data_IF_247991498782
#
_entry.id   IF_247991498782
#
_cell.length_a   1.000
_cell.length_b   1.000
_cell.length_c   1.000
_cell.angle_alpha   90.00
_cell.angle_beta   90.00
_cell.angle_gamma   90.00
#
_symmetry.space_group_name_H-M   'P 1'
#
loop_
_entity.id
_entity.type
_entity.pdbx_description
1 polymer ?
#
# COMPACT_ATOMS: atom_id res chain seq x y z
N UNK A 1 4.36 -19.29 4.75
CA UNK A 1 5.27 -18.37 5.46
C UNK A 1 4.59 -17.41 4.22
N UNK A 2 3.72 -16.11 4.84
CA UNK A 2 2.87 -15.17 3.97
C UNK A 2 4.23 -14.35 2.91
N UNK A 3 4.57 -15.15 1.32
CA UNK A 3 4.99 -13.90 0.80
C UNK A 3 4.55 -12.73 0.80
N UNK A 4 4.82 -11.56 1.96
CA UNK A 4 4.83 -10.40 1.55
C UNK A 4 5.09 -9.99 0.30
N UNK A 5 4.23 -9.97 -0.93
CA UNK A 5 4.29 -9.46 -2.64
C UNK A 5 5.30 -8.04 -2.68
N UNK A 6 6.54 -7.52 -3.17
CA UNK A 6 7.24 -6.96 -3.31
C UNK A 6 5.94 -5.92 -4.06
N UNK A 7 6.17 -4.49 -3.26
CA UNK A 7 5.41 -3.44 -4.12
C UNK A 7 6.08 -2.49 -4.91
N UNK A 8 5.87 -3.06 -6.34
CA UNK A 8 6.88 -1.85 -7.37
C UNK A 8 6.08 -0.93 -7.57
N UNK A 9 4.79 -0.57 -7.62
CA UNK A 9 4.77 1.08 -7.99
C UNK A 9 3.09 1.14 -7.52
N UNK A 10 3.18 2.52 -7.01
CA UNK A 10 1.37 2.73 -6.84
C UNK A 10 1.29 3.75 -7.12
N UNK A 11 -0.21 4.15 -7.59
CA UNK A 11 -0.88 5.68 -7.95
C UNK A 11 -2.14 5.94 -6.90
N UNK A 12 -1.74 6.91 -6.84
CA UNK A 12 -3.13 8.11 -6.05
C UNK A 12 -4.13 8.89 -7.03
N UNK A 13 -5.14 9.08 -7.02
CA UNK A 13 -6.54 9.74 -7.88
C UNK A 13 -7.51 10.04 -6.98
N UNK A 14 -8.32 10.78 -7.88
CA UNK A 14 -9.65 10.87 -7.23
C UNK A 14 -10.89 10.25 -8.18
N UNK A 15 -11.75 9.25 -7.63
CA UNK A 15 -12.53 9.17 -8.53
C UNK A 15 -13.86 9.83 -8.40
N UNK A 16 -14.53 10.60 -9.68
CA UNK A 16 -15.12 11.26 -9.97
C UNK A 16 -15.69 12.40 -8.93
N UNK A 17 -14.02 13.41 -8.50
CA UNK A 17 -14.15 14.12 -7.83
C UNK A 17 -14.24 14.00 -6.24
N UNK A 18 -14.49 12.79 -5.91
CA UNK A 18 -15.42 12.76 -4.45
C UNK A 18 -15.15 11.72 -3.74
N UNK A 19 -14.29 10.47 -4.13
CA UNK A 19 -13.49 9.47 -3.40
C UNK A 19 -12.15 9.45 -3.90
N UNK A 20 -11.36 8.86 -2.55
CA UNK A 20 -9.53 8.70 -3.08
C UNK A 20 -9.83 7.66 -3.68
N UNK A 21 -8.30 7.32 -4.81
CA UNK A 21 -8.36 5.94 -5.39
C UNK A 21 -7.25 5.60 -5.38
N UNK A 22 -6.63 4.45 -5.15
CA UNK A 22 -5.31 4.07 -5.27
C UNK A 22 -5.47 2.70 -6.10
N UNK A 23 -4.14 2.65 -6.72
CA UNK A 23 -3.70 1.53 -7.58
C UNK A 23 -2.45 1.22 -7.10
N UNK A 24 -2.19 -0.15 -6.35
CA UNK A 24 -1.05 -0.90 -5.49
C UNK A 24 -0.89 -2.05 -6.94
N UNK A 25 0.52 -1.67 -7.30
CA UNK A 25 1.53 -2.68 -7.97
C UNK A 25 2.25 -3.49 -7.52
N UNK A 26 2.12 -5.11 -7.33
CA UNK A 26 2.67 -5.77 -6.82
C UNK A 26 3.13 -7.16 -7.95
N UNK A 27 4.32 -7.70 -6.91
CA UNK A 27 4.74 -8.82 -7.80
C UNK A 27 4.88 -10.34 -6.13
N UNK A 28 4.04 -10.91 -6.44
CA UNK A 28 3.80 -11.94 -5.63
C UNK A 28 4.73 -12.89 -5.23
N UNK A 29 5.75 -12.67 -6.34
CA UNK A 29 6.81 -13.86 -5.96
C UNK A 29 8.32 -12.67 -6.96
N UNK A 30 9.38 -13.72 -6.86
CA UNK A 30 10.11 -12.94 -7.12
C UNK A 30 10.76 -12.89 -8.68
N UNK A 31 10.16 -14.29 -9.23
CA UNK A 31 9.95 -14.75 -10.89
C UNK A 31 9.31 -13.46 -11.33
N UNK A 32 8.18 -13.34 -11.04
CA UNK A 32 7.07 -12.47 -11.17
C UNK A 32 7.66 -11.13 -11.53
N UNK A 33 8.58 -11.22 -10.42
CA UNK A 33 9.24 -9.69 -10.27
C UNK A 33 10.43 -9.33 -11.52
N UNK A 34 11.22 -10.29 -11.58
CA UNK A 34 12.05 -10.23 -12.72
C UNK A 34 11.45 -10.45 -13.93
N UNK A 35 10.07 -11.41 -14.42
CA UNK A 35 10.05 -11.19 -15.71
C UNK A 35 9.09 -10.05 -15.78
N UNK A 36 8.69 -9.03 -15.23
CA UNK A 36 7.92 -8.05 -14.92
C UNK A 36 6.29 -8.09 -15.13
N UNK A 37 5.72 -9.18 -14.79
CA UNK A 37 4.64 -9.31 -14.03
C UNK A 37 4.05 -9.07 -12.70
N UNK A 38 2.83 -7.46 -13.29
CA UNK A 38 2.40 -6.51 -12.26
C UNK A 38 0.89 -7.40 -12.29
N UNK A 39 0.62 -7.39 -10.63
CA UNK A 39 -0.65 -7.55 -10.32
C UNK A 39 -1.46 -6.10 -9.49
N UNK A 40 -2.28 -5.43 -10.52
CA UNK A 40 -2.88 -4.56 -10.54
C UNK A 40 -4.07 -5.02 -9.02
N UNK A 41 -4.26 -3.79 -7.73
CA UNK A 41 -4.67 -3.75 -6.42
C UNK A 41 -5.69 -2.38 -6.61
N UNK A 42 -6.73 -2.25 -7.18
CA UNK A 42 -7.50 -1.14 -6.84
C UNK A 42 -8.17 -0.93 -5.45
N UNK A 43 -7.93 -0.01 -4.89
CA UNK A 43 -8.40 0.43 -3.83
C UNK A 43 -9.33 1.90 -4.01
N UNK A 44 -10.48 1.56 -3.65
CA UNK A 44 -11.73 2.83 -3.50
C UNK A 44 -11.66 3.10 -2.17
N UNK A 45 -11.70 4.79 -1.53
CA UNK A 45 -12.11 5.18 -0.25
C UNK A 45 -12.20 6.38 -0.04
N UNK A 46 -13.22 6.92 0.53
CA UNK A 46 -13.64 7.90 1.40
C UNK A 46 -12.49 9.02 1.40
N UNK A 47 -12.36 9.94 1.57
CA UNK A 47 -11.41 10.76 1.42
C UNK A 47 -10.98 11.13 3.08
N UNK A 48 -11.69 10.66 4.18
CA UNK A 48 -11.26 11.00 5.50
C UNK A 48 -10.89 9.62 6.01
N UNK A 49 -10.87 8.18 4.76
CA UNK A 49 -9.87 6.79 5.17
C UNK A 49 -8.78 7.04 4.42
N UNK A 50 -8.37 7.87 3.22
CA UNK A 50 -6.97 7.93 2.68
C UNK A 50 -6.53 8.95 3.60
N UNK A 51 -7.08 9.97 4.30
CA UNK A 51 -6.26 10.58 5.09
C UNK A 51 -5.61 9.73 6.43
N UNK A 52 -6.11 8.76 7.02
CA UNK A 52 -6.14 8.09 7.90
C UNK A 52 -4.90 7.04 7.48
N UNK A 53 -5.21 6.20 6.21
CA UNK A 53 -4.27 5.26 5.74
C UNK A 53 -2.63 6.03 5.40
N UNK A 54 -2.81 7.52 5.09
CA UNK A 54 -1.72 8.43 4.83
C UNK A 54 -0.94 8.84 6.31
N UNK A 55 -1.67 8.94 7.30
CA UNK A 55 -0.89 9.07 8.45
C UNK A 55 -0.61 7.48 9.10
N UNK A 56 -1.27 6.54 8.83
CA UNK A 56 -0.72 4.90 9.38
C UNK A 56 0.61 4.75 8.77
N UNK A 57 0.35 5.17 7.29
CA UNK A 57 1.88 4.92 6.94
C UNK A 57 3.21 5.12 7.07
N UNK A 58 2.65 6.99 7.23
CA UNK A 58 4.03 8.05 7.66
C UNK A 58 4.55 7.20 9.15
N UNK A 59 3.36 6.98 10.18
CA UNK A 59 3.69 6.03 11.29
C UNK A 59 4.59 5.29 11.16
N UNK A 60 3.71 4.19 10.77
CA UNK A 60 4.88 2.89 10.14
C UNK A 60 6.17 2.80 9.91
N UNK A 61 6.03 3.90 8.86
CA UNK A 61 7.75 4.21 7.98
C UNK A 61 8.38 5.04 9.72
N UNK A 62 8.15 5.64 10.52
CA UNK A 62 9.45 6.38 11.11
C UNK A 62 9.20 5.59 12.54
N UNK A 63 8.23 4.19 12.73
CA UNK A 63 8.79 3.14 13.64
C UNK A 63 10.34 2.13 13.14
N UNK A 64 9.85 2.17 11.73
CA UNK A 64 10.68 1.11 11.01
C UNK A 64 11.77 2.06 11.27
N UNK A 65 12.73 3.33 10.59
CA UNK A 65 13.69 4.29 10.83
C UNK A 65 13.98 4.03 12.34
N UNK A 66 13.22 4.78 13.39
CA UNK A 66 13.34 3.64 14.75
C UNK A 66 14.09 2.93 14.69
N UNK A 67 14.02 1.64 14.25
CA UNK A 67 14.65 -0.14 14.60
C UNK A 67 13.66 -0.70 15.22
N UNK A 68 11.95 0.44 16.05
CA UNK A 68 10.61 -0.30 16.29
C UNK A 68 9.98 -1.20 15.22
N UNK A 69 9.94 -2.42 15.80
CA UNK A 69 8.55 -2.81 14.52
C UNK A 69 7.45 -2.21 15.36
N UNK A 70 6.73 -1.41 14.20
CA UNK A 70 4.64 -1.02 14.88
C UNK A 70 4.03 -2.19 14.31
N UNK A 71 4.06 -2.94 15.03
CA UNK A 71 3.03 -4.29 15.17
C UNK A 71 1.29 -3.46 15.58
N UNK A 72 0.90 -3.14 14.57
CA UNK A 72 -0.96 -2.26 14.83
C UNK A 72 -1.57 -2.66 13.93
N UNK A 73 -2.08 -4.18 14.03
CA UNK A 73 -3.14 -4.87 13.02
C UNK A 73 -4.24 -4.35 13.79
N UNK A 74 -5.14 -3.30 13.35
CA UNK A 74 -5.94 -2.74 13.76
C UNK A 74 -7.36 -3.95 13.46
N UNK A 75 -8.08 -4.51 14.01
CA UNK A 75 -8.99 -5.46 14.01
C UNK A 75 -10.30 -5.00 13.10
#
# INVERSE_FOLDING_TARGET
MDLIGALTSFSVGTLDGHDAMMVIEIATTPEEYEQGIRHQMPVAMTPEHALELGEALILAARAAQMGDAPSYAFN
#
